data_IF_668885132319
#
_entry.id   IF_668885132319
#
_cell.length_a   1.000
_cell.length_b   1.000
_cell.length_c   1.000
_cell.angle_alpha   90.00
_cell.angle_beta   90.00
_cell.angle_gamma   90.00
#
_symmetry.space_group_name_H-M   'P 1'
#
loop_
_entity.id
_entity.type
_entity.pdbx_description
1 polymer ?
#
# COMPACT_ATOMS: atom_id res chain seq x y z
N UNK A 1 23.55 7.50 -0.83
CA UNK A 1 22.30 7.55 0.21
C UNK A 1 22.40 9.04 0.60
N UNK A 2 21.37 9.13 0.81
CA UNK A 2 21.58 10.53 1.83
C UNK A 2 21.07 10.25 3.01
N UNK A 3 21.37 10.69 4.09
CA UNK A 3 21.18 11.16 5.51
C UNK A 3 20.86 12.39 6.19
N UNK A 4 19.41 12.73 5.93
CA UNK A 4 18.76 13.79 6.49
C UNK A 4 18.21 14.29 7.96
N UNK A 5 18.69 14.84 8.55
CA UNK A 5 18.25 15.08 9.93
C UNK A 5 17.35 16.20 9.84
N UNK A 6 16.17 16.20 9.83
CA UNK A 6 15.21 17.38 10.34
C UNK A 6 14.93 17.37 11.85
N UNK A 7 15.87 16.55 12.69
CA UNK A 7 15.41 17.09 14.25
C UNK A 7 16.10 18.52 14.09
N UNK A 8 17.12 18.92 13.21
CA UNK A 8 18.16 20.34 13.68
C UNK A 8 17.37 21.20 13.40
N UNK A 9 17.60 22.16 14.12
CA UNK A 9 16.61 23.38 14.17
C UNK A 9 16.90 24.29 13.04
N UNK A 10 17.76 24.41 11.72
CA UNK A 10 18.27 24.59 11.24
C UNK A 10 19.03 23.66 10.03
N UNK A 11 17.66 23.45 8.58
CA UNK A 11 18.14 22.37 7.76
C UNK A 11 18.06 23.23 6.88
N UNK A 12 19.08 23.36 6.30
CA UNK A 12 19.86 24.25 4.92
C UNK A 12 19.52 22.78 3.51
N UNK A 13 18.43 23.01 2.64
CA UNK A 13 18.04 22.06 1.61
C UNK A 13 19.37 22.33 0.43
N UNK A 14 20.03 23.72 0.40
CA UNK A 14 20.53 23.92 -0.79
C UNK A 14 22.34 22.81 -0.26
N UNK A 15 22.28 22.71 0.83
CA UNK A 15 23.74 22.35 1.63
C UNK A 15 23.74 20.69 0.92
N UNK A 16 22.18 20.19 0.31
CA UNK A 16 22.43 18.49 -0.15
C UNK A 16 23.46 18.46 -1.42
N UNK A 17 24.18 17.39 -1.13
CA UNK A 17 25.13 17.43 -1.65
C UNK A 17 23.89 16.10 -2.66
N UNK A 18 23.63 15.64 -4.06
CA UNK A 18 23.74 14.78 -4.48
C UNK A 18 24.53 14.09 -5.86
N UNK A 19 24.54 12.74 -5.34
CA UNK A 19 25.43 11.58 -6.81
C UNK A 19 24.71 11.26 -7.69
N UNK A 20 23.34 10.61 -8.14
CA UNK A 20 22.37 9.87 -8.60
C UNK A 20 20.98 10.73 -9.02
N UNK A 21 20.19 10.38 -9.83
CA UNK A 21 19.15 11.16 -10.24
C UNK A 21 18.25 10.86 -9.32
N UNK A 22 17.95 9.51 -8.12
CA UNK A 22 17.00 9.64 -7.05
C UNK A 22 17.34 10.34 -5.90
N UNK A 23 18.52 10.60 -5.74
CA UNK A 23 19.20 11.38 -4.18
C UNK A 23 18.46 13.40 -5.48
N UNK A 24 18.74 13.46 -6.72
CA UNK A 24 18.21 14.97 -7.07
C UNK A 24 16.93 14.74 -6.92
N UNK A 25 15.81 13.90 -7.18
CA UNK A 25 14.46 13.92 -7.19
C UNK A 25 14.07 14.43 -5.27
N UNK A 26 14.81 13.62 -4.43
CA UNK A 26 14.73 14.20 -3.24
C UNK A 26 14.68 15.64 -3.38
N UNK A 27 16.09 15.99 -3.30
CA UNK A 27 16.54 17.38 -3.31
C UNK A 27 15.38 18.22 -3.70
N UNK A 28 14.97 17.72 -4.87
CA UNK A 28 13.79 18.76 -6.06
C UNK A 28 12.62 19.19 -5.29
N UNK A 29 12.11 17.85 -4.56
CA UNK A 29 11.01 17.62 -3.82
C UNK A 29 11.05 18.26 -2.16
N UNK A 30 11.97 18.66 -1.84
CA UNK A 30 12.61 19.19 -0.83
C UNK A 30 12.42 21.02 -0.70
N UNK A 31 12.94 21.43 -2.18
CA UNK A 31 13.25 22.89 -2.75
C UNK A 31 12.05 23.45 -2.72
N UNK A 32 11.15 22.10 -3.66
CA UNK A 32 9.65 22.90 -3.42
C UNK A 32 8.64 22.51 -2.50
N UNK A 33 9.20 21.51 -1.57
CA UNK A 33 8.70 21.70 -0.17
C UNK A 33 9.00 23.08 0.75
N UNK A 34 9.91 23.45 0.59
CA UNK A 34 10.48 24.74 1.52
C UNK A 34 10.37 25.98 0.89
N UNK A 35 9.58 26.36 -0.62
CA UNK A 35 9.44 27.55 -1.31
C UNK A 35 8.01 27.98 -0.52
N UNK A 36 7.88 28.97 -1.00
CA UNK A 36 6.81 29.82 -0.45
C UNK A 36 5.40 29.20 -1.08
N UNK A 37 5.07 28.05 -2.10
CA UNK A 37 4.22 27.44 -2.19
C UNK A 37 3.14 27.03 -1.66
N UNK A 38 1.91 27.30 -1.98
CA UNK A 38 0.96 26.15 -0.77
C UNK A 38 0.48 24.65 -1.25
N UNK A 39 0.97 24.70 -2.93
CA UNK A 39 0.49 23.43 -3.47
C UNK A 39 1.88 22.43 -3.96
N UNK A 40 1.07 21.28 -4.23
CA UNK A 40 2.51 20.40 -4.46
C UNK A 40 1.69 19.50 -5.37
N UNK A 41 2.78 19.36 -6.68
CA UNK A 41 1.99 18.76 -7.98
C UNK A 41 2.45 16.81 -7.59
N UNK A 42 1.22 16.19 -7.43
CA UNK A 42 1.48 14.63 -7.57
C UNK A 42 0.80 14.09 -8.53
N UNK A 43 1.76 12.93 -8.95
CA UNK A 43 0.93 11.69 -10.47
C UNK A 43 0.43 10.73 -9.46
N UNK A 44 -0.59 10.50 -9.71
CA UNK A 44 -1.65 8.55 -9.50
C UNK A 44 -0.78 8.10 -10.56
N UNK A 45 -0.25 6.77 -10.17
CA UNK A 45 -0.16 5.60 -11.10
C UNK A 45 -1.45 5.31 -12.00
N UNK A 46 -2.62 5.59 -11.89
CA UNK A 46 -4.09 5.62 -12.55
C UNK A 46 -3.88 4.22 -13.47
N UNK A 47 -5.20 3.59 -13.05
CA UNK A 47 -5.67 2.41 -13.51
C UNK A 47 -5.98 1.88 -14.90
N UNK A 48 -5.89 3.04 -15.62
CA UNK A 48 -5.70 3.49 -17.47
C UNK A 48 -4.38 3.63 -17.68
N UNK A 49 -3.41 3.55 -17.44
CA UNK A 49 -1.89 3.29 -17.66
C UNK A 49 -1.76 5.26 -17.57
N UNK A 50 -2.22 5.99 -18.18
CA UNK A 50 -1.95 7.14 -18.43
C UNK A 50 -2.38 8.09 -16.18
N UNK A 51 -1.05 8.38 -15.96
CA UNK A 51 -0.65 9.56 -15.21
C UNK A 51 -1.53 10.32 -15.08
N UNK A 52 -2.75 10.82 -14.02
CA UNK A 52 -3.50 11.55 -13.88
C UNK A 52 -2.26 12.83 -12.66
N UNK A 53 -2.22 13.70 -12.73
CA UNK A 53 -2.19 15.03 -11.93
C UNK A 53 -3.11 15.22 -11.11
N UNK A 54 -2.56 15.03 -10.00
CA UNK A 54 -3.48 15.98 -8.69
C UNK A 54 -2.39 16.90 -7.43
N UNK A 55 -3.11 18.02 -7.33
CA UNK A 55 -3.22 19.24 -6.69
C UNK A 55 -3.12 18.89 -5.09
N UNK A 56 -2.18 19.00 -4.79
CA UNK A 56 -2.09 18.78 -2.83
C UNK A 56 -1.76 19.55 -2.60
N UNK A 57 -2.61 20.31 -1.65
CA UNK A 57 -2.09 21.34 -0.45
C UNK A 57 -0.90 20.93 0.36
N UNK A 58 -0.23 21.79 0.84
CA UNK A 58 0.90 21.46 2.07
C UNK A 58 0.02 21.40 2.96
N UNK A 59 -1.13 22.26 3.55
CA UNK A 59 -1.34 22.06 4.69
C UNK A 59 -2.21 20.50 5.23
N UNK A 60 -2.75 20.12 4.03
CA UNK A 60 -3.30 18.64 4.32
C UNK A 60 -2.40 17.85 4.09
N UNK A 61 -1.14 17.63 3.51
CA UNK A 61 -0.04 16.82 3.44
C UNK A 61 0.47 16.80 5.38
N UNK A 62 0.75 18.21 5.25
CA UNK A 62 1.10 17.71 6.87
C UNK A 62 0.09 17.55 7.52
N UNK A 63 -1.46 17.61 7.67
CA UNK A 63 -1.68 17.08 8.18
C UNK A 63 -1.79 15.50 8.36
N UNK A 64 -1.90 14.85 7.04
CA UNK A 64 -1.81 13.51 6.79
C UNK A 64 -0.13 12.70 7.83
N UNK A 65 0.75 13.92 7.73
CA UNK A 65 1.98 13.13 8.04
C UNK A 65 1.65 13.23 9.80
N UNK A 66 0.74 14.11 10.13
CA UNK A 66 0.73 14.40 11.50
C UNK A 66 0.13 13.47 12.01
N UNK A 67 -1.07 12.98 11.47
CA UNK A 67 -1.95 11.89 12.01
C UNK A 67 -1.14 10.16 11.86
N UNK A 68 -0.45 10.35 10.98
CA UNK A 68 0.83 9.17 10.61
C UNK A 68 1.41 9.31 12.40
N UNK A 69 2.02 10.26 12.46
CA UNK A 69 3.08 10.46 13.61
C UNK A 69 2.41 10.13 14.64
N UNK A 70 1.39 10.94 15.37
CA UNK A 70 0.39 10.71 16.41
C UNK A 70 -0.06 9.19 16.43
N UNK A 71 -0.63 8.43 15.61
CA UNK A 71 -1.02 7.29 15.35
C UNK A 71 0.58 6.04 15.87
N UNK A 72 1.22 6.27 15.05
CA UNK A 72 2.43 5.12 15.55
C UNK A 72 3.78 6.01 16.59
N UNK A 73 3.21 7.01 17.30
CA UNK A 73 3.93 7.40 18.52
C UNK A 73 5.49 7.78 17.54
N UNK A 74 5.41 8.67 16.85
CA UNK A 74 6.94 8.60 16.00
C UNK A 74 7.49 10.05 16.89
N UNK A 75 8.64 10.19 17.19
CA UNK A 75 8.96 11.49 17.87
C UNK A 75 10.04 12.41 17.56
N UNK A 76 10.38 13.26 17.39
CA UNK A 76 11.21 14.10 16.58
C UNK A 76 12.46 13.15 17.26
N UNK A 77 13.55 13.05 16.05
CA UNK A 77 14.98 12.59 16.35
C UNK A 77 14.76 10.65 15.86
N UNK A 78 13.86 10.54 15.53
CA UNK A 78 13.31 8.49 15.19
C UNK A 78 14.16 8.60 13.82
N UNK A 79 14.70 7.49 13.90
CA UNK A 79 15.64 6.90 12.28
C UNK A 79 14.04 6.94 11.48
N UNK A 80 13.98 6.93 9.92
CA UNK A 80 13.05 6.47 9.24
C UNK A 80 14.24 6.48 7.80
N UNK A 81 13.23 5.05 7.06
CA UNK A 81 13.89 5.24 5.53
C UNK A 81 13.13 5.17 4.67
N UNK A 82 13.39 6.27 3.39
CA UNK A 82 12.93 6.23 2.25
C UNK A 82 13.43 5.55 1.24
N UNK A 83 12.60 4.31 0.69
CA UNK A 83 13.43 3.39 -0.40
C UNK A 83 12.30 3.10 -1.68
N UNK A 84 11.43 4.46 -1.59
CA UNK A 84 10.48 4.51 -2.54
C UNK A 84 10.86 5.28 -3.53
N UNK A 85 10.09 5.32 -4.47
CA UNK A 85 9.91 6.80 -5.81
C UNK A 85 9.59 8.12 -5.23
N UNK A 86 10.26 9.05 -5.18
CA UNK A 86 9.74 10.17 -5.04
C UNK A 86 8.52 10.94 -5.83
N UNK A 87 9.02 10.16 -7.08
CA UNK A 87 7.83 10.62 -8.06
C UNK A 87 6.06 9.98 -7.85
N UNK A 88 5.83 9.28 -6.51
CA UNK A 88 4.51 9.04 -6.04
C UNK A 88 4.25 9.27 -4.58
N UNK A 89 2.83 9.12 -4.43
CA UNK A 89 3.06 10.17 -3.58
C UNK A 89 3.18 9.30 -2.29
N UNK A 90 3.49 8.21 -1.94
CA UNK A 90 3.69 7.12 -1.06
C UNK A 90 5.32 7.82 -0.47
N UNK A 91 6.27 7.76 -1.61
CA UNK A 91 7.50 8.62 -1.43
C UNK A 91 7.80 10.22 -0.40
N UNK A 92 6.73 10.57 -1.65
CA UNK A 92 6.50 12.39 -1.00
C UNK A 92 6.29 12.08 0.06
N UNK A 93 5.31 11.72 1.07
CA UNK A 93 4.91 11.67 2.10
C UNK A 93 5.91 10.83 2.90
N UNK A 94 6.85 10.08 2.50
CA UNK A 94 8.00 10.11 3.75
C UNK A 94 8.89 10.92 4.25
N UNK A 95 8.85 11.88 2.96
CA UNK A 95 9.52 13.18 2.81
C UNK A 95 9.25 13.82 4.17
N UNK A 96 7.53 14.34 3.67
CA UNK A 96 7.07 15.02 4.74
C UNK A 96 6.95 14.53 5.89
N UNK A 97 6.55 13.21 6.17
CA UNK A 97 6.65 12.81 7.70
C UNK A 97 7.74 13.33 8.39
N UNK A 98 9.14 13.17 7.83
CA UNK A 98 10.27 13.30 7.98
C UNK A 98 10.72 14.85 8.68
N UNK A 99 10.18 15.58 7.52
CA UNK A 99 10.16 17.17 7.86
C UNK A 99 9.53 17.66 9.02
N UNK A 100 7.98 17.14 9.10
CA UNK A 100 7.14 17.70 10.13
C UNK A 100 7.11 16.85 11.27
N UNK A 101 7.65 15.57 11.45
CA UNK A 101 7.94 15.07 13.02
C UNK A 101 9.51 15.38 13.15
N UNK A 102 10.32 16.17 12.34
CA UNK A 102 11.56 16.11 12.72
C UNK A 102 12.22 15.22 12.99
N UNK A 103 12.30 13.95 11.84
CA UNK A 103 12.88 12.69 11.72
C UNK A 103 14.14 12.60 11.16
N UNK A 104 15.09 11.65 11.53
CA UNK A 104 16.28 11.19 10.79
C UNK A 104 16.34 10.39 9.53
N UNK A 105 15.99 11.06 8.34
CA UNK A 105 15.24 10.25 7.07
C UNK A 105 16.98 9.92 6.47
N UNK A 106 16.83 8.40 6.45
CA UNK A 106 17.74 8.20 5.13
C UNK A 106 17.06 7.70 4.04
N UNK A 107 17.52 8.23 3.03
CA UNK A 107 17.37 7.68 1.52
C UNK A 107 17.99 6.84 0.51
N UNK A 108 17.30 6.08 0.36
CA UNK A 108 17.94 4.65 -0.44
C UNK A 108 17.39 4.76 -1.32
N UNK A 109 18.46 4.59 -2.66
CA UNK A 109 17.67 4.33 -4.07
C UNK A 109 16.28 3.29 -3.86
N UNK A 110 15.21 3.15 -4.43
CA UNK A 110 14.35 2.42 -4.42
C UNK A 110 14.57 0.88 -4.99
N UNK A 111 14.85 0.19 -4.02
CA UNK A 111 15.29 -1.45 -4.03
C UNK A 111 13.89 -2.55 -3.75
N UNK A 112 13.57 -3.74 -3.96
CA UNK A 112 13.33 -4.43 -3.51
C UNK A 112 13.91 -5.31 -2.52
N UNK A 113 14.85 -5.08 -2.24
CA UNK A 113 16.15 -5.95 -1.03
C UNK A 113 16.65 -4.68 -0.71
N UNK A 114 16.30 -4.97 1.09
CA UNK A 114 16.85 -3.78 1.93
C UNK A 114 17.68 -4.46 3.03
N UNK A 115 18.89 -4.06 3.07
CA UNK A 115 19.91 -4.44 4.09
C UNK A 115 20.55 -3.37 5.15
N UNK A 116 19.96 -3.41 6.28
CA UNK A 116 20.31 -2.60 7.04
C UNK A 116 22.20 -2.45 7.06
N UNK A 117 23.14 -3.18 6.72
CA UNK A 117 24.12 -3.27 6.38
C UNK A 117 24.80 -2.73 5.74
N UNK A 118 23.90 -2.13 4.23
CA UNK A 118 24.36 -1.63 3.25
C UNK A 118 23.96 -0.44 3.64
N UNK A 119 23.11 -0.02 4.34
CA UNK A 119 22.44 1.52 4.68
C UNK A 119 23.67 1.73 5.50
N UNK A 120 23.98 1.68 6.80
CA UNK A 120 25.12 1.69 7.39
C UNK A 120 26.38 2.00 6.72
N UNK A 121 26.69 1.24 6.15
CA UNK A 121 27.81 1.48 4.92
C UNK A 121 27.68 2.73 3.93
N UNK A 122 26.60 2.57 3.83
CA UNK A 122 26.10 3.81 2.49
C UNK A 122 25.64 5.46 3.10
N UNK A 123 25.93 5.45 4.63
CA UNK A 123 25.63 6.53 5.36
C UNK A 123 26.80 6.29 6.50
N UNK A 124 27.37 7.84 6.95
CA UNK A 124 28.71 7.41 7.90
C UNK A 124 27.63 7.33 9.64
N UNK A 125 26.76 6.57 9.56
CA UNK A 125 25.93 6.77 10.99
C UNK A 125 25.91 4.56 11.39
N UNK A 126 25.47 4.58 11.86
CA UNK A 126 25.57 2.94 12.63
C UNK A 126 24.03 3.20 13.65
N UNK A 127 23.25 2.35 12.59
CA UNK A 127 21.91 2.19 12.98
C UNK A 127 22.04 0.44 13.14
N UNK A 128 21.37 0.11 14.50
CA UNK A 128 21.01 -1.44 14.92
C UNK A 128 19.76 -1.76 14.41
N UNK A 129 18.77 -0.73 14.72
CA UNK A 129 17.11 -0.91 14.09
C UNK A 129 16.94 0.57 13.55
N UNK A 130 15.94 0.42 12.82
CA UNK A 130 15.35 1.50 12.15
C UNK A 130 14.36 2.02 13.33
N UNK A 131 13.52 3.02 13.63
CA UNK A 131 12.07 3.43 14.04
C UNK A 131 11.39 3.14 13.53
N UNK A 132 10.87 3.60 12.01
CA UNK A 132 9.98 3.98 11.21
C UNK A 132 10.38 3.57 9.69
N UNK A 133 9.41 2.62 8.84
CA UNK A 133 9.71 2.22 7.52
C UNK A 133 8.23 2.45 7.05
N UNK A 134 7.94 2.53 5.57
CA UNK A 134 6.90 2.27 4.54
C UNK A 134 7.25 1.18 3.49
N UNK A 135 6.43 0.57 3.47
CA UNK A 135 7.03 -0.47 2.84
C UNK A 135 5.86 -1.20 1.16
N UNK A 136 6.34 -2.06 0.62
CA UNK A 136 5.77 -2.81 0.19
C UNK A 136 5.07 -4.18 0.31
N UNK A 137 4.73 -5.19 0.39
CA UNK A 137 4.73 -6.53 0.06
C UNK A 137 5.68 -7.05 -0.53
N UNK A 138 6.03 -6.74 -1.50
CA UNK A 138 7.16 -7.25 -2.15
C UNK A 138 8.91 -6.98 -1.81
N UNK A 139 8.72 -5.68 -1.04
CA UNK A 139 10.05 -5.33 -0.01
C UNK A 139 10.20 -5.83 1.11
N UNK A 140 8.86 -6.29 2.00
CA UNK A 140 8.90 -7.01 3.17
C UNK A 140 9.31 -8.41 2.90
N UNK A 141 8.42 -9.22 2.10
CA UNK A 141 8.62 -10.64 1.40
C UNK A 141 10.53 -10.78 1.18
N UNK A 142 10.88 -9.98 0.32
CA UNK A 142 12.16 -9.95 -0.33
C UNK A 142 13.54 -9.47 0.94
N UNK A 143 13.08 -8.58 2.02
CA UNK A 143 13.74 -8.02 2.98
C UNK A 143 13.30 -8.58 4.68
N UNK A 144 13.36 -9.44 5.00
CA UNK A 144 12.38 -10.09 6.20
C UNK A 144 13.41 -9.79 7.12
N UNK A 145 15.00 -10.00 7.47
CA UNK A 145 15.95 -9.76 7.75
C UNK A 145 16.30 -8.41 8.18
N UNK A 146 15.75 -7.79 7.33
CA UNK A 146 15.88 -6.28 7.77
C UNK A 146 14.07 -5.73 8.46
N UNK A 147 13.64 -6.51 7.76
CA UNK A 147 12.19 -5.86 8.81
C UNK A 147 11.89 -6.37 10.28
N UNK A 148 13.03 -7.45 10.38
CA UNK A 148 13.18 -8.05 11.84
C UNK A 148 13.80 -6.77 12.87
N UNK A 149 14.36 -5.94 12.17
CA UNK A 149 15.05 -4.74 12.94
C UNK A 149 14.31 -3.31 12.62
N UNK A 150 13.14 -3.03 12.45
CA UNK A 150 12.16 -2.24 12.18
C UNK A 150 11.33 -2.19 13.19
N UNK A 151 11.29 -1.10 13.93
CA UNK A 151 10.83 -0.80 15.08
C UNK A 151 8.90 -0.61 14.65
N UNK A 152 8.46 0.29 13.78
CA UNK A 152 7.12 0.25 13.55
C UNK A 152 7.63 0.33 11.81
N UNK A 153 6.68 -0.73 11.25
CA UNK A 153 6.35 -0.72 9.79
C UNK A 153 4.98 -0.76 9.14
N UNK A 154 4.92 0.13 8.37
CA UNK A 154 3.11 0.35 7.76
C UNK A 154 3.80 -0.11 6.34
N UNK A 155 2.84 -0.77 5.94
CA UNK A 155 2.74 -1.80 4.49
C UNK A 155 1.57 -1.83 3.93
N UNK A 156 1.62 -1.05 2.31
CA UNK A 156 0.63 -0.39 1.19
C UNK A 156 0.80 -0.86 0.17
N UNK A 157 0.15 -0.77 -1.03
CA UNK A 157 0.01 -0.37 -2.12
C UNK A 157 -0.76 -2.06 -2.85
N UNK A 158 -0.78 -3.24 -2.14
CA UNK A 158 -1.64 -4.42 -1.95
C UNK A 158 -1.53 -4.63 -0.64
N UNK A 159 -2.66 -5.83 -0.69
CA UNK A 159 -2.52 -7.03 0.22
C UNK A 159 -1.35 -8.05 0.27
N UNK A 160 -1.49 -8.32 2.08
CA UNK A 160 -0.36 -8.97 2.23
C UNK A 160 -0.47 -10.40 1.98
N UNK A 161 0.49 -11.28 1.55
CA UNK A 161 0.42 -12.84 1.34
C UNK A 161 0.11 -13.56 2.77
N UNK A 162 -0.39 -14.76 2.53
CA UNK A 162 -0.41 -15.48 4.21
C UNK A 162 0.96 -15.96 4.43
N UNK A 163 1.72 -16.16 3.21
CA UNK A 163 3.41 -16.38 3.95
C UNK A 163 3.75 -15.63 4.48
N UNK A 164 3.65 -14.17 4.15
CA UNK A 164 4.44 -13.27 4.52
C UNK A 164 4.23 -12.44 5.83
N UNK A 165 2.66 -12.84 6.09
CA UNK A 165 1.97 -12.92 7.40
C UNK A 165 2.31 -13.89 8.55
N UNK A 166 2.54 -15.03 7.77
CA UNK A 166 2.89 -16.26 9.05
C UNK A 166 4.64 -15.72 9.09
N UNK A 167 5.56 -15.35 8.12
CA UNK A 167 6.58 -15.06 8.42
C UNK A 167 6.58 -13.76 9.37
N UNK A 168 6.41 -12.81 9.40
CA UNK A 168 5.59 -11.45 10.11
C UNK A 168 5.53 -12.13 11.81
N UNK A 169 4.55 -13.46 11.88
CA UNK A 169 4.53 -14.08 13.12
C UNK A 169 5.28 -13.58 13.80
N UNK A 170 6.82 -13.91 13.40
CA UNK A 170 7.88 -14.36 14.29
C UNK A 170 8.18 -13.49 14.99
N UNK A 171 7.79 -11.98 14.62
CA UNK A 171 8.75 -10.74 15.09
C UNK A 171 7.78 -10.11 16.01
N UNK A 172 8.48 -9.17 17.32
CA UNK A 172 8.03 -8.62 17.90
C UNK A 172 7.56 -6.77 17.58
N UNK A 173 7.78 -6.61 16.54
CA UNK A 173 7.69 -5.16 15.76
C UNK A 173 6.23 -4.66 15.42
N UNK A 174 6.20 -3.68 16.11
CA UNK A 174 4.35 -3.02 15.42
C UNK A 174 4.48 -2.90 13.61
N UNK A 175 3.66 -3.82 13.28
CA UNK A 175 3.60 -4.09 11.71
C UNK A 175 2.05 -3.88 11.30
N UNK A 176 1.67 -3.02 10.31
CA UNK A 176 0.37 -2.48 9.97
C UNK A 176 0.00 -2.88 8.20
N UNK A 177 -1.01 -3.65 8.03
CA UNK A 177 -1.34 -3.11 6.60
C UNK A 177 -2.33 -1.31 6.29
N UNK A 178 -2.29 -0.81 5.93
CA UNK A 178 -2.37 -0.12 5.47
C UNK A 178 -3.43 0.53 4.34
N UNK A 179 -5.02 0.97 4.47
CA UNK A 179 -5.81 1.39 3.37
C UNK A 179 -5.79 2.66 3.07
N UNK A 180 -5.20 3.02 1.70
CA UNK A 180 -5.10 4.03 1.21
C UNK A 180 -5.26 4.22 -0.52
N UNK A 181 -5.20 5.61 -0.54
CA UNK A 181 -5.57 6.43 -2.25
C UNK A 181 -4.64 7.76 -2.41
N UNK A 182 -4.70 7.94 -3.86
CA UNK A 182 -4.01 9.26 -4.07
C UNK A 182 -5.16 10.32 -3.38
N UNK A 183 -6.33 10.15 -3.88
CA UNK A 183 -7.72 10.99 -3.20
C UNK A 183 -7.66 11.30 -2.07
N UNK A 184 -6.89 10.42 -0.99
CA UNK A 184 -7.07 10.79 0.56
C UNK A 184 -5.22 11.08 1.11
N UNK A 185 -4.96 11.38 -0.42
CA UNK A 185 -3.41 11.76 -0.31
C UNK A 185 -2.37 10.53 0.05
N UNK A 186 -2.61 9.74 1.21
CA UNK A 186 -2.05 8.40 1.71
C UNK A 186 -3.43 7.47 2.22
N UNK A 187 -2.74 6.47 3.42
CA UNK A 187 -3.14 6.01 4.10
C UNK A 187 -4.38 6.68 4.72
N UNK A 188 -5.70 6.21 5.25
CA UNK A 188 -6.60 6.77 6.08
C UNK A 188 -6.99 5.97 7.19
N UNK A 189 -6.32 4.61 7.03
CA UNK A 189 -6.80 3.34 7.85
C UNK A 189 -5.56 2.63 8.14
N UNK A 190 -5.25 1.31 9.53
CA UNK A 190 -4.10 0.49 9.43
C UNK A 190 -5.37 -0.53 9.88
N UNK A 191 -4.85 -1.69 9.53
CA UNK A 191 -5.00 -3.61 10.45
C UNK A 191 -4.16 -3.51 11.13
N UNK A 192 -3.89 -3.89 12.03
CA UNK A 192 -2.40 -4.14 12.93
C UNK A 192 -2.27 -5.70 12.17
N UNK A 193 -1.13 -6.01 11.91
CA UNK A 193 -0.89 -7.54 11.78
C UNK A 193 -0.75 -8.44 12.94
N UNK A 194 -1.33 -9.70 13.12
CA UNK A 194 -0.75 -10.77 13.81
C UNK A 194 0.77 -11.31 13.87
N UNK A 195 0.92 -11.05 15.36
CA UNK A 195 2.72 -11.45 15.19
C UNK A 195 3.13 -11.91 16.96
N UNK A 196 4.15 -11.76 17.28
CA UNK A 196 4.15 -12.17 18.37
C UNK A 196 3.87 -11.01 19.78
N UNK A 197 4.65 -9.81 19.33
CA UNK A 197 3.68 -8.22 19.97
C UNK A 197 2.54 -8.32 20.44
N UNK A 198 1.79 -8.77 19.22
CA UNK A 198 -0.12 -8.67 18.81
C UNK A 198 -0.47 -9.63 18.83
N UNK A 199 -0.62 -10.99 19.06
CA UNK A 199 -1.09 -12.26 18.40
C UNK A 199 -2.53 -12.38 18.79
N UNK A 200 -3.20 -11.68 19.04
CA UNK A 200 -4.82 -11.89 19.07
C UNK A 200 -5.31 -10.13 18.29
N UNK A 201 -4.45 -9.40 17.41
CA UNK A 201 -4.41 -8.37 16.56
C UNK A 201 -5.88 -8.34 15.72
N UNK A 202 -6.91 -7.48 15.93
CA UNK A 202 -8.54 -6.98 15.34
C UNK A 202 -8.15 -7.19 13.59
N UNK A 203 -8.79 -7.98 12.83
CA UNK A 203 -8.35 -8.00 11.76
C UNK A 203 -9.04 -7.19 10.32
N UNK A 204 -9.26 -5.85 11.15
CA UNK A 204 -10.34 -5.24 10.71
C UNK A 204 -8.98 -4.26 10.22
N UNK A 205 -9.49 -2.81 9.24
CA UNK A 205 -8.87 -1.82 9.18
C UNK A 205 -9.46 -0.88 10.11
N UNK A 206 -9.44 0.28 11.16
CA UNK A 206 -9.25 1.09 12.02
C UNK A 206 -8.43 2.68 11.71
N UNK A 207 -10.07 3.35 10.84
CA UNK A 207 -9.71 4.68 10.93
C UNK A 207 -9.22 5.42 11.72
N UNK A 208 -8.10 6.53 11.10
CA UNK A 208 -7.81 7.79 12.24
C UNK A 208 -8.98 8.40 12.29
N UNK A 209 -8.41 8.77 14.22
CA UNK A 209 -9.68 9.45 14.77
C UNK A 209 -10.78 10.76 14.19
N UNK A 210 -9.73 11.46 13.41
CA UNK A 210 -10.07 12.39 11.95
C UNK A 210 -10.86 12.04 10.87
N UNK A 211 -10.97 11.05 10.95
CA UNK A 211 -11.61 10.44 9.91
C UNK A 211 -12.72 9.32 9.85
N UNK A 212 -13.76 10.01 9.48
CA UNK A 212 -15.15 9.12 9.47
C UNK A 212 -15.59 8.89 8.18
N UNK A 213 -15.98 7.21 8.45
CA UNK A 213 -16.43 6.00 7.30
C UNK A 213 -18.02 6.31 7.43
N UNK A 214 -18.69 5.70 6.38
CA UNK A 214 -19.70 5.18 5.81
C UNK A 214 -20.22 4.85 4.75
N UNK A 215 -21.18 4.01 4.35
CA UNK A 215 -21.27 3.29 2.74
C UNK A 215 -22.60 4.39 1.95
N UNK A 216 -22.27 4.28 0.69
CA UNK A 216 -23.41 4.77 0.00
C UNK A 216 -24.06 3.31 -0.50
N UNK A 217 -25.29 3.22 -1.24
CA UNK A 217 -26.03 2.53 -1.52
C UNK A 217 -25.84 1.18 -2.23
N UNK A 218 -24.51 1.02 -2.77
CA UNK A 218 -24.00 -0.14 -3.23
C UNK A 218 -23.12 -0.73 -2.43
N UNK A 219 -23.05 0.09 -1.13
CA UNK A 219 -22.17 -0.95 0.05
C UNK A 219 -20.52 -0.82 0.02
N UNK A 220 -20.31 0.37 -0.80
CA UNK A 220 -18.70 1.28 -0.84
C UNK A 220 -18.51 1.85 0.28
N UNK A 221 -17.42 2.17 0.32
CA UNK A 221 -16.70 3.25 1.73
C UNK A 221 -16.92 4.48 0.92
N UNK A 222 -17.31 5.09 1.87
CA UNK A 222 -17.43 6.71 2.02
C UNK A 222 -16.89 7.16 3.03
N UNK A 223 -15.65 7.97 2.68
CA UNK A 223 -14.85 8.24 3.39
C UNK A 223 -14.44 9.93 3.80
N UNK A 224 -15.43 10.57 4.71
CA UNK A 224 -15.26 12.23 5.33
C UNK A 224 -13.76 12.74 5.56
N UNK A 225 -12.89 13.03 4.99
CA UNK A 225 -11.98 13.13 5.04
C UNK A 225 -11.65 14.52 5.72
N UNK A 226 -10.02 14.25 6.73
CA UNK A 226 -9.95 15.94 7.59
C UNK A 226 -9.52 16.98 6.51
N UNK A 227 -9.63 16.89 5.35
CA UNK A 227 -8.84 17.65 4.14
C UNK A 227 -9.68 18.56 3.41
N UNK A 228 -9.85 19.99 4.25
CA UNK A 228 -10.94 20.61 3.55
C UNK A 228 -12.17 20.45 3.88
N UNK A 229 -13.18 19.29 3.76
CA UNK A 229 -13.94 18.82 3.80
C UNK A 229 -14.13 18.14 2.54
N UNK A 230 -12.95 17.51 2.17
CA UNK A 230 -13.73 16.48 1.19
C UNK A 230 -14.11 15.23 1.61
N UNK A 231 -14.96 14.76 0.45
CA UNK A 231 -15.48 13.50 1.25
C UNK A 231 -15.07 12.75 -0.33
N UNK A 232 -14.79 11.19 -0.38
CA UNK A 232 -14.39 10.56 -1.03
C UNK A 232 -15.00 9.30 -1.42
N UNK A 233 -15.91 9.13 -1.97
CA UNK A 233 -16.89 8.24 -2.17
C UNK A 233 -16.02 7.16 -3.45
N UNK A 234 -15.82 5.95 -2.63
CA UNK A 234 -14.96 4.83 -3.46
C UNK A 234 -15.52 3.85 -4.56
N UNK A 235 -14.92 2.85 -4.98
CA UNK A 235 -15.73 1.67 -5.64
C UNK A 235 -14.82 0.38 -4.82
N UNK A 236 -14.86 0.54 -3.36
CA UNK A 236 -13.93 -0.61 -2.52
C UNK A 236 -15.62 -0.73 -1.64
N UNK A 237 -16.20 -2.13 -1.73
CA UNK A 237 -17.75 -2.50 -1.08
C UNK A 237 -16.64 -3.00 0.42
N UNK A 238 -17.25 -2.77 1.25
CA UNK A 238 -17.05 -2.70 2.70
C UNK A 238 -17.97 -3.63 3.61
N UNK A 239 -17.88 -4.01 4.39
CA UNK A 239 -18.53 -4.52 6.05
C UNK A 239 -18.17 -2.95 6.86
N UNK A 240 -19.25 -2.11 7.12
CA UNK A 240 -18.62 -1.69 8.57
C UNK A 240 -19.11 -2.02 9.52
N UNK A 241 -18.23 -2.32 10.62
CA UNK A 241 -18.19 -2.35 11.87
C UNK A 241 -18.52 -1.13 12.87
N UNK A 242 -18.20 0.15 13.09
CA UNK A 242 -18.50 1.30 13.28
C UNK A 242 -17.97 2.63 12.46
N UNK A 243 -18.34 3.66 13.37
CA UNK A 243 -17.90 4.66 12.28
C UNK A 243 -16.34 5.43 12.01
N UNK A 244 -15.52 4.42 11.94
CA UNK A 244 -14.54 4.20 12.17
C UNK A 244 -13.33 2.53 11.61
N UNK A 245 -14.12 1.60 12.00
CA UNK A 245 -13.85 0.40 11.82
C UNK A 245 -14.71 -0.45 10.75
N UNK A 246 -13.56 -0.99 9.66
CA UNK A 246 -14.57 -1.61 8.65
C UNK A 246 -13.40 -3.13 8.16
N UNK A 247 -14.07 -4.16 7.62
CA UNK A 247 -13.33 -4.88 6.68
C UNK A 247 -13.77 -4.81 5.68
N UNK A 248 -12.85 -4.71 4.55
CA UNK A 248 -12.45 -4.50 3.24
C UNK A 248 -13.07 -5.56 2.32
N UNK A 249 -14.34 -5.93 1.54
CA UNK A 249 -14.29 -7.10 0.61
C UNK A 249 -13.94 -7.62 -0.45
N UNK A 250 -14.30 -5.90 -1.51
CA UNK A 250 -13.50 -6.02 -2.74
C UNK A 250 -13.97 -5.11 -3.61
N UNK A 251 -13.95 -5.04 -4.93
CA UNK A 251 -14.18 -3.76 -5.61
C UNK A 251 -15.65 -4.00 -6.35
N UNK A 252 -16.39 -3.31 -6.05
CA UNK A 252 -17.82 -3.22 -6.90
C UNK A 252 -17.66 -3.28 -8.51
N UNK A 253 -16.62 -2.65 -9.11
CA UNK A 253 -15.95 -2.73 -10.71
C UNK A 253 -15.97 -4.13 -11.29
N UNK A 254 -15.07 -4.57 -10.11
CA UNK A 254 -14.88 -5.98 -10.32
C UNK A 254 -16.04 -7.04 -10.16
N UNK A 255 -17.31 -7.26 -9.22
CA UNK A 255 -18.34 -8.20 -8.91
C UNK A 255 -18.58 -9.02 -10.06
N UNK A 256 -18.62 -10.18 -10.02
CA UNK A 256 -18.95 -10.45 -10.86
C UNK A 256 -20.79 -11.14 -10.33
N UNK A 257 -22.01 -11.08 -11.19
CA UNK A 257 -22.85 -11.27 -10.83
C UNK A 257 -23.30 -13.00 -11.52
N UNK A 258 -23.01 -13.87 -11.01
CA UNK A 258 -23.42 -15.05 -11.43
C UNK A 258 -24.82 -15.85 -11.00
N UNK A 259 -25.51 -15.65 -12.20
CA UNK A 259 -26.98 -16.68 -11.35
C UNK A 259 -27.79 -15.94 -10.52
N UNK A 260 -27.64 -14.47 -10.58
CA UNK A 260 -28.49 -13.94 -9.26
C UNK A 260 -27.57 -13.58 -7.87
N UNK A 261 -25.97 -14.13 -8.17
CA UNK A 261 -25.07 -14.44 -6.64
C UNK A 261 -24.08 -13.32 -6.88
N UNK A 262 -23.43 -12.37 -6.16
CA UNK A 262 -22.35 -11.39 -6.29
C UNK A 262 -20.90 -12.55 -5.77
N UNK A 263 -20.32 -12.66 -6.83
CA UNK A 263 -19.23 -12.84 -6.22
C UNK A 263 -17.93 -12.02 -6.53
N UNK A 264 -16.73 -12.00 -5.57
CA UNK A 264 -15.89 -10.79 -5.51
C UNK A 264 -15.02 -11.67 -5.60
N UNK A 265 -14.10 -11.34 -6.70
CA UNK A 265 -12.90 -11.90 -7.43
C UNK A 265 -12.03 -12.11 -6.62
N UNK A 266 -11.69 -10.96 -5.85
CA UNK A 266 -10.39 -10.71 -4.92
C UNK A 266 -10.71 -11.86 -3.44
N UNK A 267 -11.84 -11.97 -2.60
CA UNK A 267 -11.82 -12.68 -2.02
C UNK A 267 -12.06 -14.10 -2.57
N UNK A 268 -11.93 -14.61 -4.09
CA UNK A 268 -11.75 -15.84 -4.70
C UNK A 268 -10.05 -16.09 -4.67
N UNK A 269 -9.66 -15.04 -5.06
CA UNK A 269 -8.14 -14.87 -5.65
C UNK A 269 -7.35 -15.30 -4.48
N UNK A 270 -7.99 -14.39 -3.21
CA UNK A 270 -6.81 -14.57 -2.53
C UNK A 270 -7.15 -16.48 -1.51
N UNK A 271 -8.12 -17.03 -2.09
CA UNK A 271 -8.60 -18.75 -1.33
C UNK A 271 -7.93 -19.61 -2.48
N UNK A 272 -7.48 -19.48 -3.92
CA UNK A 272 -6.77 -19.77 -4.81
C UNK A 272 -5.16 -19.68 -4.26
N UNK A 273 -4.41 -18.39 -4.00
CA UNK A 273 -3.53 -18.11 -4.55
C UNK A 273 -2.39 -19.49 -3.88
N UNK A 274 -2.51 -20.38 -2.56
CA UNK A 274 -2.16 -21.28 -2.08
C UNK A 274 -1.76 -22.65 -3.19
N UNK A 275 -2.57 -22.29 -4.54
CA UNK A 275 -2.50 -23.67 -4.87
C UNK A 275 -2.09 -23.34 -6.68
N UNK A 276 -1.79 -22.04 -6.90
CA UNK A 276 -1.67 -20.94 -7.85
C UNK A 276 -0.20 -20.92 -7.95
N UNK A 277 0.78 -21.26 -8.65
CA UNK A 277 1.96 -20.68 -8.15
C UNK A 277 2.57 -19.49 -9.48
N UNK A 278 1.68 -19.10 -10.13
CA UNK A 278 1.90 -18.32 -11.16
C UNK A 278 0.96 -17.25 -10.85
N UNK A 279 0.92 -15.80 -11.39
CA UNK A 279 0.16 -15.05 -11.76
C UNK A 279 -1.13 -15.21 -12.37
N UNK A 280 -2.44 -14.78 -11.38
CA UNK A 280 -3.57 -15.34 -12.04
C UNK A 280 -4.67 -14.22 -11.49
N UNK A 281 -5.55 -14.26 -12.04
CA UNK A 281 -6.93 -13.20 -11.77
C UNK A 281 -8.42 -13.85 -11.93
N UNK A 282 -9.44 -13.58 -11.38
CA UNK A 282 -10.64 -14.09 -11.45
C UNK A 282 -11.39 -12.97 -12.05
N UNK A 283 -11.79 -12.97 -13.46
CA UNK A 283 -12.85 -12.24 -14.30
C UNK A 283 -14.22 -12.96 -14.27
N UNK A 284 -14.86 -12.55 -15.46
CA UNK A 284 -16.23 -12.85 -15.64
C UNK A 284 -16.11 -12.87 -17.61
N UNK A 285 -16.97 -13.96 -17.95
CA UNK A 285 -17.24 -14.40 -19.14
C UNK A 285 -18.98 -14.20 -19.80
N UNK A 286 -19.59 -13.59 -20.45
CA UNK A 286 -20.60 -13.49 -21.12
C UNK A 286 -21.12 -14.92 -20.84
N UNK A 287 -22.23 -15.57 -20.15
CA UNK A 287 -23.34 -16.68 -20.27
C UNK A 287 -24.39 -16.26 -20.74
N UNK A 288 -24.73 -17.36 -21.07
CA UNK A 288 -26.46 -17.71 -21.74
C UNK A 288 -27.92 -17.69 -20.26
N UNK A 289 -26.81 -18.62 -19.47
CA UNK A 289 -27.76 -18.97 -18.60
C UNK A 289 -27.26 -18.12 -17.05
N UNK A 290 -26.02 -17.83 -16.29
CA UNK A 290 -25.50 -17.58 -15.42
C UNK A 290 -25.42 -15.80 -15.41
N UNK A 291 -25.79 -15.12 -17.12
CA UNK A 291 -25.48 -13.83 -17.28
C UNK A 291 -24.33 -13.64 -17.38
N UNK A 292 -23.24 -14.16 -16.39
CA UNK A 292 -21.93 -13.57 -16.58
C UNK A 292 -21.20 -15.28 -15.59
N UNK A 293 -20.64 -16.43 -16.26
CA UNK A 293 -19.59 -17.09 -15.26
C UNK A 293 -18.60 -16.59 -15.06
N UNK A 294 -18.23 -17.03 -13.91
CA UNK A 294 -16.86 -16.69 -13.67
C UNK A 294 -15.34 -17.80 -14.22
N UNK A 295 -14.72 -17.31 -14.75
CA UNK A 295 -13.32 -17.82 -15.27
C UNK A 295 -12.07 -17.41 -13.97
N UNK A 296 -11.05 -17.85 -14.47
CA UNK A 296 -9.50 -18.37 -14.20
C UNK A 296 -8.55 -17.86 -14.71
N UNK A 297 -8.13 -16.40 -15.30
CA UNK A 297 -6.96 -16.16 -15.80
C UNK A 297 -5.70 -16.66 -15.02
N UNK A 298 -4.77 -17.74 -16.00
CA UNK A 298 -3.47 -18.20 -14.89
C UNK A 298 -2.15 -17.31 -16.38
N UNK A 299 -1.35 -16.80 -16.05
CA UNK A 299 -0.16 -16.32 -16.39
C UNK A 299 0.69 -17.88 -17.10
N UNK A 300 1.36 -18.07 -17.88
CA UNK A 300 1.95 -19.13 -18.49
C UNK A 300 1.29 -20.21 -19.58
N UNK A 301 2.08 -21.43 -19.59
CA UNK A 301 1.84 -22.37 -20.69
C UNK A 301 0.21 -23.17 -19.80
N UNK A 302 -0.32 -23.69 -21.01
CA UNK A 302 -1.55 -24.63 -20.52
C UNK A 302 -1.13 -25.91 -19.51
N UNK A 303 -1.72 -25.86 -18.33
CA UNK A 303 -1.25 -26.91 -17.40
C UNK A 303 -2.64 -28.00 -16.83
N UNK A 304 -2.68 -28.60 -16.05
CA UNK A 304 -3.71 -29.20 -14.93
C UNK A 304 -3.24 -28.37 -13.90
N UNK A 305 -3.99 -27.66 -13.48
CA UNK A 305 -3.83 -27.01 -11.85
C UNK A 305 -4.79 -27.75 -11.10
N UNK A 306 -4.62 -27.85 -10.06
CA UNK A 306 -5.63 -28.65 -8.65
C UNK A 306 -5.62 -28.02 -7.52
N UNK A 307 -6.65 -26.81 -7.25
CA UNK A 307 -7.23 -26.14 -6.08
C UNK A 307 -8.27 -27.08 -5.83
N UNK A 308 -8.44 -28.14 -5.64
CA UNK A 308 -9.54 -29.12 -4.89
C UNK A 308 -10.03 -29.09 -3.57
N UNK A 309 -8.67 -28.63 -2.80
CA UNK A 309 -8.81 -27.96 -1.76
C UNK A 309 -8.88 -26.48 -1.28
N UNK A 310 -9.13 -26.05 -1.91
CA UNK A 310 -9.34 -24.61 -1.80
C UNK A 310 -10.81 -24.65 -0.93
N UNK A 311 -11.21 -23.38 0.17
CA UNK A 311 -12.33 -23.59 0.37
C UNK A 311 -13.23 -22.40 -0.26
N UNK A 312 -13.94 -23.33 -1.81
CA UNK A 312 -14.78 -22.49 -2.28
C UNK A 312 -16.01 -22.91 -2.30
N UNK A 313 -16.82 -22.73 -2.32
CA UNK A 313 -18.29 -22.74 -2.59
C UNK A 313 -18.62 -23.08 -4.06
N UNK A 314 -19.62 -23.88 -4.21
CA UNK A 314 -19.85 -24.66 -5.78
C UNK A 314 -19.89 -23.33 -6.46
N UNK A 315 -20.44 -21.78 -6.47
CA UNK A 315 -20.37 -20.82 -7.25
C UNK A 315 -19.43 -20.02 -7.39
N UNK A 316 -18.06 -20.29 -6.90
CA UNK A 316 -17.00 -19.86 -6.60
C UNK A 316 -16.27 -20.64 -7.29
N UNK A 317 -16.61 -21.85 -7.80
CA UNK A 317 -15.32 -22.98 -8.81
C UNK A 317 -15.53 -21.87 -10.14
N UNK A 318 -14.40 -22.00 -10.57
CA UNK A 318 -14.15 -21.32 -12.51
C UNK A 318 -14.85 -22.65 -13.28
N UNK A 319 -15.66 -22.13 -13.92
CA UNK A 319 -16.39 -22.56 -14.88
C UNK A 319 -15.48 -22.46 -16.09
N UNK A 320 -14.46 -21.93 -16.36
CA UNK A 320 -13.32 -22.31 -17.26
C UNK A 320 -11.78 -21.59 -17.27
N UNK A 321 -10.86 -22.15 -17.57
CA UNK A 321 -9.53 -21.56 -17.34
C UNK A 321 -8.59 -21.19 -18.56
N UNK A 322 -8.37 -20.18 -18.48
CA UNK A 322 -7.45 -19.75 -19.26
C UNK A 322 -5.66 -18.90 -19.09
N UNK A 323 -5.39 -19.87 -20.08
CA UNK A 323 -3.47 -19.39 -19.66
C UNK A 323 -3.09 -17.97 -21.23
N UNK A 324 -2.73 -17.37 -20.59
CA UNK A 324 -2.18 -16.06 -21.26
C UNK A 324 -0.36 -16.32 -21.20
N UNK A 325 0.38 -16.44 -22.22
CA UNK A 325 1.52 -17.03 -21.76
C UNK A 325 2.32 -15.79 -21.04
N UNK A 326 1.77 -14.40 -20.87
CA UNK A 326 1.88 -13.37 -20.44
C UNK A 326 1.36 -12.24 -19.95
N UNK A 327 1.16 -11.63 -19.11
CA UNK A 327 0.23 -10.64 -18.75
C UNK A 327 0.44 -9.14 -18.90
N UNK A 328 -0.42 -7.94 -19.27
CA UNK A 328 0.17 -7.02 -19.65
C UNK A 328 -0.30 -6.32 -18.16
N UNK A 329 1.22 -5.38 -18.36
CA UNK A 329 1.23 -5.02 -16.51
C UNK A 329 1.04 -3.62 -16.65
N UNK A 330 0.94 -2.63 -15.80
CA UNK A 330 0.97 -0.84 -15.77
C UNK A 330 2.24 -0.76 -15.43
N UNK A 331 2.88 0.26 -15.35
CA UNK A 331 4.53 1.13 -15.04
C UNK A 331 4.64 0.68 -13.18
N UNK A 332 3.55 0.72 -12.60
CA UNK A 332 3.62 0.25 -10.95
C UNK A 332 3.78 -1.13 -11.11
N UNK A 333 3.68 -2.18 -12.51
CA UNK A 333 3.78 -3.72 -12.12
C UNK A 333 2.21 -4.51 -11.65
N UNK A 334 1.32 -3.65 -11.58
CA UNK A 334 0.12 -3.74 -11.41
C UNK A 334 -0.40 -4.88 -12.68
N UNK A 335 -1.17 -6.24 -12.68
CA UNK A 335 -1.79 -6.65 -13.60
C UNK A 335 -3.02 -6.03 -14.33
N UNK A 336 -3.04 -5.51 -15.45
CA UNK A 336 -4.02 -5.20 -16.26
C UNK A 336 -4.64 -6.19 -16.87
N UNK A 337 -6.00 -6.54 -15.60
CA UNK A 337 -6.86 -7.62 -15.98
C UNK A 337 -7.82 -7.35 -17.58
N UNK A 338 -8.09 -8.51 -18.29
CA UNK A 338 -8.85 -8.75 -19.15
C UNK A 338 -10.58 -8.54 -19.39
N UNK A 339 -11.29 -7.97 -20.13
CA UNK A 339 -12.38 -8.65 -20.24
C UNK A 339 -12.90 -9.86 -21.22
N UNK A 340 -13.77 -10.28 -21.10
CA UNK A 340 -14.18 -11.68 -21.63
C UNK A 340 -15.44 -11.97 -22.51
#
# INVERSE_FOLDING_TARGET
MLYLDFSQPNFDVNAIEVTNEFEQSVKDFLVEWFSDSEVMIAHTSGSTGTPKEIILTKKNMRKSANMTGKYLHLEKGNSALLVMPVTYIAGKLMLVRAVEIGLKLICMQPTSHISLDEINSGISQNFTSIDFVALTPMQVENSLDFVSRCQKLIIGGAPLSEKVKQELFAFENEVYETYAMTETITHIAFKQVANQKYPNAEQVFEAFDEVTISQDERGCLVIDTPYDGLQVVTNDVVELIDTRKFNWIGRADNVINSGGIKLFPEQIENKLKPFIDSDFYITSKTDELLGQKLILVVEGEQRSLDFSLADLTKYQVPKEIIFIPTFSRTESGKIKRQQF
#
